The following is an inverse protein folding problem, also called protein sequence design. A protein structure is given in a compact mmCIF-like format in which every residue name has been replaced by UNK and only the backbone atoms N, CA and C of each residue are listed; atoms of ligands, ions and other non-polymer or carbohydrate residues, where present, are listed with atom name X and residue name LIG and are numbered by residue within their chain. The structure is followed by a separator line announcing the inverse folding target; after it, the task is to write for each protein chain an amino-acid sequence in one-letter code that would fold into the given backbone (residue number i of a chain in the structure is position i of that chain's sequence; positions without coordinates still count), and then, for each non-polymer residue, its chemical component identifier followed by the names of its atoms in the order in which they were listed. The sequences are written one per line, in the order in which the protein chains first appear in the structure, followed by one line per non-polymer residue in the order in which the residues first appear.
data_IF_480901409027
#
_entry.id   IF_480901409027
#
_cell.length_a   1.000
_cell.length_b   1.000
_cell.length_c   1.000
_cell.angle_alpha   90.00
_cell.angle_beta   90.00
_cell.angle_gamma   90.00
#
_symmetry.space_group_name_H-M   'P 1'
#
loop_
_entity.id
_entity.type
_entity.pdbx_description
1 polymer ?
#
# COMPACT_ATOMS: atom_id res chain seq x y z
N UNK A 1 7.36 13.28 2.83
CA UNK A 1 7.52 11.81 2.30
C UNK A 1 8.99 11.56 2.21
N UNK A 2 9.72 12.53 1.50
CA UNK A 2 11.14 12.46 1.31
C UNK A 2 12.11 12.17 2.78
N UNK A 3 11.55 12.02 3.88
CA UNK A 3 11.91 11.89 5.14
C UNK A 3 12.12 10.42 5.29
N UNK A 4 10.85 10.29 5.15
CA UNK A 4 10.31 8.58 5.07
C UNK A 4 11.02 7.32 4.12
N UNK A 5 11.82 8.07 3.15
CA UNK A 5 12.33 7.09 1.54
C UNK A 5 13.97 6.94 2.29
N UNK A 6 14.39 7.90 2.85
CA UNK A 6 15.73 8.30 3.28
C UNK A 6 16.57 7.48 4.45
N UNK A 7 15.06 6.48 5.60
CA UNK A 7 15.35 6.20 6.34
C UNK A 7 14.97 4.42 6.52
N UNK A 8 16.40 3.65 7.18
CA UNK A 8 16.74 2.12 7.06
C UNK A 8 15.09 1.80 7.22
N UNK A 9 14.70 1.99 8.33
CA UNK A 9 13.60 1.61 9.32
C UNK A 9 12.04 3.14 9.02
N UNK A 10 11.89 2.79 8.18
CA UNK A 10 10.82 3.94 7.62
C UNK A 10 9.46 3.95 8.05
N UNK A 11 8.75 4.62 8.86
CA UNK A 11 7.88 4.45 9.78
C UNK A 11 6.82 6.14 9.50
N UNK A 12 5.85 6.16 9.88
CA UNK A 12 5.27 7.61 9.38
C UNK A 12 5.42 8.04 10.52
N UNK A 13 5.38 7.35 11.89
CA UNK A 13 5.12 7.91 13.62
C UNK A 13 6.20 7.62 14.06
N UNK A 14 7.21 7.96 14.57
CA UNK A 14 8.58 7.91 14.96
C UNK A 14 8.38 6.97 16.09
N UNK A 15 7.32 7.72 16.99
CA UNK A 15 6.67 6.61 18.14
C UNK A 15 6.43 5.24 18.03
N UNK A 16 6.19 4.63 16.81
CA UNK A 16 6.48 3.09 17.10
C UNK A 16 7.51 2.28 16.76
N UNK A 17 8.49 2.88 16.22
CA UNK A 17 10.09 2.44 15.91
C UNK A 17 10.46 1.82 16.81
N UNK A 18 10.13 2.10 18.56
CA UNK A 18 10.56 1.07 19.44
C UNK A 18 10.18 0.56 20.06
N UNK A 19 8.57 0.24 19.74
CA UNK A 19 8.09 -1.02 20.00
C UNK A 19 8.09 -1.96 18.72
N UNK A 20 8.16 -1.64 17.75
CA UNK A 20 8.26 -2.22 16.84
C UNK A 20 9.78 -3.06 16.50
N UNK A 21 11.01 -2.25 17.21
CA UNK A 21 12.11 -3.00 17.44
C UNK A 21 12.43 -4.22 18.28
N UNK A 22 11.54 -3.42 18.93
CA UNK A 22 11.99 -4.94 20.70
C UNK A 22 10.67 -5.79 20.10
N UNK A 23 9.73 -5.81 18.88
CA UNK A 23 9.18 -7.05 18.61
C UNK A 23 10.05 -7.91 17.55
N UNK A 24 10.89 -7.10 16.88
CA UNK A 24 12.09 -7.69 15.56
C UNK A 24 12.80 -8.39 16.83
N UNK A 25 13.44 -7.56 17.75
CA UNK A 25 14.59 -7.99 18.76
C UNK A 25 14.03 -9.14 19.49
N UNK A 26 12.80 -9.43 19.93
CA UNK A 26 12.61 -10.52 20.92
C UNK A 26 12.28 -11.86 19.99
N UNK A 27 12.05 -11.91 18.62
CA UNK A 27 11.42 -12.63 17.77
C UNK A 27 13.12 -13.28 17.52
N UNK A 28 14.03 -12.41 17.27
CA UNK A 28 15.34 -12.90 16.95
C UNK A 28 16.11 -14.02 18.19
N UNK A 29 15.95 -13.55 19.19
CA UNK A 29 16.27 -13.57 20.26
C UNK A 29 15.80 -15.33 20.75
N UNK A 30 14.31 -15.66 20.17
CA UNK A 30 13.79 -16.70 20.49
C UNK A 30 13.71 -17.98 18.98
N UNK A 31 14.47 -17.34 18.29
CA UNK A 31 14.75 -17.68 16.76
C UNK A 31 13.81 -18.16 16.00
N UNK A 32 12.73 -17.12 16.06
CA UNK A 32 11.78 -16.87 15.41
C UNK A 32 12.30 -15.63 14.47
N UNK A 33 10.69 -15.44 13.87
CA UNK A 33 10.48 -14.24 12.92
C UNK A 33 9.05 -13.66 13.14
N UNK A 34 8.79 -12.54 12.75
CA UNK A 34 7.75 -11.87 12.69
C UNK A 34 7.46 -11.26 11.06
N UNK A 35 6.10 -11.38 11.16
CA UNK A 35 5.17 -11.21 9.59
C UNK A 35 5.50 -9.10 9.88
N UNK A 36 5.21 -8.55 8.94
CA UNK A 36 4.59 -7.26 9.11
C UNK A 36 3.59 -6.51 7.61
N UNK A 37 3.47 -5.41 7.59
CA UNK A 37 2.52 -4.91 6.48
C UNK A 37 3.51 -3.43 6.06
N UNK A 38 3.61 -3.59 4.23
CA UNK A 38 4.41 -2.13 4.27
C UNK A 38 3.13 -1.07 3.19
N UNK A 39 2.75 -0.26 3.12
CA UNK A 39 2.35 0.73 2.78
C UNK A 39 2.86 1.15 1.96
N UNK A 40 2.16 1.44 1.03
CA UNK A 40 3.42 2.20 -0.69
C UNK A 40 2.04 3.05 -0.74
N UNK A 41 2.51 4.52 -1.25
CA UNK A 41 1.88 5.12 -2.19
C UNK A 41 2.58 5.57 -3.32
N UNK A 42 2.10 5.58 -4.71
CA UNK A 42 2.46 5.93 -5.82
C UNK A 42 1.34 7.41 -6.01
N UNK A 43 2.28 8.51 -6.31
CA UNK A 43 1.46 9.91 -6.11
C UNK A 43 1.61 10.37 -7.88
N UNK A 44 1.03 11.15 -8.01
CA UNK A 44 1.24 11.85 -9.66
C UNK A 44 0.77 10.82 -10.42
N UNK A 45 0.48 9.66 -10.92
CA UNK A 45 0.36 9.12 -11.53
C UNK A 45 -0.46 9.44 -12.63
N UNK A 46 -0.54 9.72 -14.48
CA UNK A 46 -1.22 10.32 -15.30
C UNK A 46 -2.10 9.12 -15.46
N UNK A 47 -3.66 9.63 -15.61
CA UNK A 47 -4.80 9.48 -16.33
C UNK A 47 -4.63 8.06 -17.33
N UNK A 48 -4.92 7.36 -17.47
CA UNK A 48 -4.96 5.96 -18.59
C UNK A 48 -4.12 5.45 -18.62
N UNK A 49 -3.75 5.49 -17.11
CA UNK A 49 -2.14 4.17 -17.21
C UNK A 49 -2.48 2.76 -16.81
N UNK A 50 -2.31 1.74 -18.08
CA UNK A 50 -2.79 0.28 -17.54
C UNK A 50 -3.52 0.26 -18.48
N UNK A 51 -4.18 -1.17 -18.82
CA UNK A 51 -4.89 -1.72 -19.69
C UNK A 51 -5.85 -2.42 -19.16
N UNK A 52 -7.29 -2.32 -19.53
CA UNK A 52 -8.12 -3.54 -19.30
C UNK A 52 -8.14 -5.03 -19.23
N UNK A 53 -8.62 -5.68 -18.28
CA UNK A 53 -8.33 -7.18 -17.69
C UNK A 53 -6.62 -7.55 -17.34
N UNK A 54 -6.18 -7.85 -18.06
CA UNK A 54 -4.94 -8.65 -17.50
C UNK A 54 -3.63 -7.60 -17.21
N UNK A 55 -3.36 -6.50 -17.86
CA UNK A 55 -2.30 -5.23 -17.80
C UNK A 55 -2.91 -4.36 -16.84
N UNK A 56 -4.12 -4.32 -16.10
CA UNK A 56 -4.42 -3.08 -14.86
C UNK A 56 -3.06 -2.93 -14.47
N UNK A 57 -3.11 -1.51 -14.50
CA UNK A 57 -1.52 -0.99 -12.70
C UNK A 57 -2.24 -2.11 -11.61
N UNK A 58 -3.12 -2.70 -10.97
CA UNK A 58 -3.18 -3.49 -9.72
C UNK A 58 -2.75 -4.77 -10.65
N UNK A 59 -2.53 -5.40 -11.82
CA UNK A 59 -2.25 -6.54 -12.10
C UNK A 59 -0.82 -6.66 -11.98
N UNK A 60 -0.11 -5.58 -13.07
CA UNK A 60 1.22 -5.41 -13.18
C UNK A 60 1.88 -5.19 -11.85
N UNK A 61 1.39 -4.31 -11.31
CA UNK A 61 2.10 -4.04 -9.46
C UNK A 61 1.96 -5.22 -8.59
N UNK A 62 0.71 -6.09 -8.45
CA UNK A 62 0.74 -7.64 -7.94
C UNK A 62 1.81 -8.69 -8.73
N UNK A 63 1.94 -8.25 -9.58
CA UNK A 63 3.29 -9.41 -10.50
C UNK A 63 4.00 -9.10 -10.00
N UNK A 64 4.58 -7.73 -9.81
CA UNK A 64 6.15 -7.64 -9.49
C UNK A 64 6.12 -7.57 -7.95
N UNK A 65 5.14 -7.25 -6.55
CA UNK A 65 5.13 -7.51 -5.95
C UNK A 65 5.57 -8.83 -5.24
N UNK A 66 4.62 -9.85 -5.71
CA UNK A 66 4.79 -11.09 -5.59
C UNK A 66 5.72 -11.94 -6.30
N UNK A 67 7.00 -11.58 -6.45
CA UNK A 67 8.01 -11.55 -7.12
C UNK A 67 9.28 -11.59 -6.35
N UNK A 68 8.70 -10.59 -5.02
CA UNK A 68 9.25 -10.53 -4.35
C UNK A 68 9.52 -11.32 -2.67
N UNK A 69 10.11 -11.94 -2.58
CA UNK A 69 10.47 -12.82 -1.35
C UNK A 69 9.63 -12.97 -0.64
N UNK A 70 9.03 -14.20 0.58
CA UNK A 70 7.84 -13.87 1.51
C UNK A 70 6.57 -12.75 1.73
N UNK A 71 6.47 -11.83 0.24
CA UNK A 71 5.10 -11.42 0.10
C UNK A 71 4.31 -13.03 -0.10
N UNK A 72 2.76 -12.28 0.95
CA UNK A 72 1.81 -13.27 0.71
C UNK A 72 0.66 -12.58 0.86
N UNK A 73 0.30 -10.99 0.60
CA UNK A 73 -0.48 -10.73 0.27
C UNK A 73 -0.44 -9.48 -0.05
N UNK A 74 -1.22 -8.75 -1.17
CA UNK A 74 -1.26 -7.74 -1.90
C UNK A 74 -2.84 -6.51 -1.39
N UNK A 75 -3.15 -5.39 -1.19
CA UNK A 75 -4.29 -4.84 -1.38
C UNK A 75 -3.86 -3.19 -2.23
N UNK A 76 -4.99 -2.64 -2.54
CA UNK A 76 -4.93 -1.90 -3.28
C UNK A 76 -6.52 -1.05 -2.65
N UNK A 77 -5.62 0.63 -2.35
CA UNK A 77 -6.85 1.47 -1.83
C UNK A 77 -7.38 0.98 -0.38
N UNK A 78 -8.60 1.00 0.01
CA UNK A 78 -8.99 0.01 1.27
C UNK A 78 -9.09 -1.29 1.75
N UNK A 79 -8.60 -1.74 0.11
CA UNK A 79 -8.42 -3.30 0.28
C UNK A 79 -9.72 -4.18 0.88
N UNK A 80 -9.37 -5.32 1.74
CA UNK A 80 -10.28 -6.54 2.20
C UNK A 80 -11.64 -5.18 2.95
N UNK A 81 -11.60 -4.71 3.70
CA UNK A 81 -12.43 -3.82 4.26
C UNK A 81 -13.34 -3.37 3.11
N UNK A 82 -13.59 -3.06 2.24
CA UNK A 82 -14.70 -2.68 1.02
C UNK A 82 -15.38 -3.34 0.96
N UNK A 83 -15.37 -4.92 0.93
CA UNK A 83 -16.81 -5.86 0.79
C UNK A 83 -17.71 -5.42 2.30
N UNK A 84 -16.95 -4.75 2.97
CA UNK A 84 -18.06 -4.09 4.15
C UNK A 84 -18.61 -2.69 3.92
N UNK A 85 -18.90 -2.36 2.86
CA UNK A 85 -18.85 -1.00 2.43
C UNK A 85 -20.63 -0.89 1.49
N UNK A 86 -21.19 0.15 1.52
CA UNK A 86 -22.11 -0.03 0.48
C UNK A 86 -21.28 0.51 -0.61
N UNK A 87 -21.86 0.46 -1.82
CA UNK A 87 -21.10 1.14 -3.28
C UNK A 87 -21.25 2.47 -3.35
N UNK A 88 -22.18 3.20 -2.57
CA UNK A 88 -21.94 4.54 -2.15
C UNK A 88 -21.00 4.95 -1.32
N UNK A 89 -20.81 4.17 -0.53
CA UNK A 89 -19.68 4.84 0.13
C UNK A 89 -18.00 4.53 -0.03
N UNK A 90 -18.10 3.69 -0.80
CA UNK A 90 -16.75 2.86 -1.51
C UNK A 90 -16.61 3.53 -2.75
N UNK A 91 -17.50 4.53 -3.47
CA UNK A 91 -17.44 5.33 -4.63
C UNK A 91 -16.20 6.40 -4.63
N UNK A 92 -15.45 6.44 -5.38
CA UNK A 92 -14.34 7.57 -5.50
C UNK A 92 -14.68 8.67 -6.13
N UNK A 93 -15.75 9.68 -5.92
CA UNK A 93 -16.16 10.73 -6.32
C UNK A 93 -15.44 11.75 -7.31
N UNK A 94 -15.11 11.96 -8.46
CA UNK A 94 -14.65 13.09 -8.84
C UNK A 94 -15.09 14.28 -8.72
N UNK A 95 -13.91 14.99 -8.67
CA UNK A 95 -13.91 16.57 -7.97
C UNK A 95 -12.96 17.08 -8.91
N UNK A 96 -13.00 18.88 -9.30
CA UNK A 96 -11.89 19.72 -9.71
C UNK A 96 -11.30 20.03 -8.64
N UNK A 97 -10.06 20.09 -8.57
CA UNK A 97 -9.15 20.82 -7.93
C UNK A 97 -8.05 21.49 -8.87
N UNK A 98 -8.00 23.11 -8.86
CA UNK A 98 -6.77 23.13 -9.71
C UNK A 98 -6.61 23.28 -11.08
N UNK A 99 -7.94 23.24 -11.52
CA UNK A 99 -7.83 22.60 -13.33
C UNK A 99 -7.92 21.22 -13.06
N UNK A 100 -7.40 20.58 -12.23
CA UNK A 100 -7.30 18.96 -12.57
C UNK A 100 -8.41 18.10 -11.98
N UNK A 101 -8.85 17.03 -12.49
CA UNK A 101 -9.83 16.08 -12.43
C UNK A 101 -8.70 15.03 -10.91
N UNK A 102 -9.54 15.36 -9.44
CA UNK A 102 -8.85 14.09 -8.67
C UNK A 102 -10.55 13.85 -7.98
N UNK A 103 -9.83 12.69 -7.49
CA UNK A 103 -11.59 11.52 -6.36
C UNK A 103 -10.75 12.35 -5.47
N UNK A 104 -12.17 12.44 -4.70
CA UNK A 104 -12.56 12.65 -2.88
C UNK A 104 -11.77 11.80 -2.29
N UNK A 105 -12.08 10.60 -2.12
CA UNK A 105 -11.65 9.53 -1.67
C UNK A 105 -10.81 8.42 -2.15
N UNK A 106 -10.20 7.33 -1.48
CA UNK A 106 -9.10 6.51 -2.43
C UNK A 106 -9.21 5.22 -1.87
N UNK A 107 -10.82 5.08 -1.80
CA UNK A 107 -10.85 3.56 -1.68
C UNK A 107 -10.73 2.38 -2.28
N UNK A 108 -10.69 2.90 -3.64
CA UNK A 108 -10.35 1.62 -4.98
C UNK A 108 -8.80 2.08 -5.38
N UNK A 109 -8.53 2.48 -4.27
CA UNK A 109 -6.79 2.18 -4.98
C UNK A 109 -6.19 3.25 -5.52
N UNK A 110 -6.99 4.38 -6.45
CA UNK A 110 -6.54 5.14 -7.69
C UNK A 110 -6.51 5.09 -8.76
N UNK A 111 -7.01 3.51 -9.55
CA UNK A 111 -6.80 2.94 -10.73
C UNK A 111 -7.64 3.71 -11.60
N UNK A 112 -8.44 4.57 -11.46
CA UNK A 112 -8.58 5.29 -12.97
C UNK A 112 -8.46 6.76 -12.36
N UNK A 113 -6.93 6.91 -11.78
CA UNK A 113 -6.09 7.86 -12.37
C UNK A 113 -6.13 9.34 -11.34
N UNK A 114 -5.47 9.18 -9.73
CA UNK A 114 -4.61 10.32 -9.38
C UNK A 114 -3.53 9.94 -8.43
N UNK A 115 -3.89 8.59 -7.57
CA UNK A 115 -2.97 7.92 -6.58
C UNK A 115 -3.15 6.81 -6.26
N UNK A 116 -1.96 5.92 -6.77
CA UNK A 116 -2.37 4.78 -6.27
C UNK A 116 -2.21 3.99 -4.58
N UNK A 117 -2.66 3.98 -3.85
CA UNK A 117 -2.08 3.03 -2.65
C UNK A 117 -2.18 1.73 -2.66
N UNK A 118 -1.25 1.03 -1.96
CA UNK A 118 -0.93 -0.74 -2.15
C UNK A 118 -0.30 -0.95 -0.39
N UNK A 119 -1.21 -1.85 -0.12
CA UNK A 119 -0.71 -2.63 1.20
C UNK A 119 0.21 -3.85 0.92
N UNK A 120 1.41 -3.89 0.98
CA UNK A 120 1.84 -5.29 0.78
C UNK A 120 2.36 -5.91 2.39
N UNK A 121 1.97 -7.47 1.95
CA UNK A 121 1.88 -8.40 3.54
C UNK A 121 2.68 -9.40 3.47
N UNK A 122 4.05 -9.00 4.09
CA UNK A 122 5.27 -10.02 4.31
C UNK A 122 5.02 -10.90 5.33
N UNK A 123 6.16 -12.13 5.46
CA UNK A 123 6.32 -12.48 6.76
C UNK A 123 7.98 -12.58 6.03
N UNK A 124 8.85 -13.24 7.63
CA UNK A 124 10.08 -13.36 7.73
C UNK A 124 10.83 -11.63 7.65
N UNK A 125 10.59 -10.98 8.17
CA UNK A 125 11.13 -9.54 8.18
C UNK A 125 12.85 -9.49 9.59
N UNK A 126 12.80 -10.38 10.59
CA UNK A 126 13.74 -11.03 10.89
C UNK A 126 14.60 -12.29 10.02
N UNK A 127 15.21 -11.92 9.29
CA UNK A 127 16.38 -12.97 8.64
C UNK A 127 17.57 -12.91 9.10
#
# INVERSE_FOLDING_TARGET
MDKVNDEYFATIDDAVKEPMNRVIEDAFHSLDSVGGTIETAIINMPAGVGEPYFDSVESILSHALYSVGAVKGVQFGTGFPISRMYGSEANDSFRMKDGKVITSTNHNGGINAVSISACVFAKDIAG
#
